data_IF_584057130962
#
_entry.id   IF_584057130962
#
_cell.length_a   1.000
_cell.length_b   1.000
_cell.length_c   1.000
_cell.angle_alpha   90.00
_cell.angle_beta   90.00
_cell.angle_gamma   90.00
#
_symmetry.space_group_name_H-M   'P 1'
#
loop_
_entity.id
_entity.type
_entity.pdbx_description
1 polymer ?
#
# COMPACT_ATOMS: atom_id res chain seq x y z
N UNK A 1 16.73 18.21 23.57
CA UNK A 1 16.86 18.00 22.01
C UNK A 1 15.90 17.95 20.91
N UNK A 2 15.53 19.16 19.98
CA UNK A 2 14.63 19.40 19.74
C UNK A 2 14.16 18.48 18.61
N UNK A 3 12.79 17.30 18.59
CA UNK A 3 12.99 16.89 17.43
C UNK A 3 12.69 17.83 16.60
N UNK A 4 13.35 17.73 15.31
CA UNK A 4 13.39 17.42 13.84
C UNK A 4 12.07 17.44 13.57
N UNK A 5 11.48 18.38 13.55
CA UNK A 5 10.22 17.92 12.89
C UNK A 5 10.07 17.00 11.85
N UNK A 6 9.52 16.55 11.63
CA UNK A 6 9.68 15.50 10.63
C UNK A 6 8.88 15.18 9.48
N UNK A 7 8.61 16.03 8.91
CA UNK A 7 8.52 16.63 8.27
C UNK A 7 8.36 15.91 7.16
N UNK A 8 9.71 15.41 6.34
CA UNK A 8 10.50 15.05 5.68
C UNK A 8 10.02 13.75 6.09
N UNK A 9 9.99 13.40 7.02
CA UNK A 9 9.94 12.00 7.45
C UNK A 9 8.28 11.44 7.04
N UNK A 10 7.08 11.77 7.48
CA UNK A 10 5.99 11.88 7.00
C UNK A 10 5.53 11.71 5.80
N UNK A 11 5.87 12.44 5.18
CA UNK A 11 5.84 12.88 3.80
C UNK A 11 6.30 11.40 2.87
N UNK A 12 6.98 10.58 3.57
CA UNK A 12 8.15 9.58 2.55
C UNK A 12 7.01 8.47 3.33
N UNK A 13 5.96 7.85 3.19
CA UNK A 13 5.27 6.71 3.47
C UNK A 13 5.77 5.45 3.19
N UNK A 14 6.88 5.63 2.32
CA UNK A 14 7.66 4.45 1.27
C UNK A 14 8.65 3.49 2.78
N UNK A 15 9.03 4.59 3.84
CA UNK A 15 9.52 3.67 4.70
C UNK A 15 11.00 4.52 4.26
N UNK A 16 12.18 4.08 4.87
CA UNK A 16 13.70 4.61 4.61
C UNK A 16 14.37 3.73 3.32
N UNK A 17 14.21 4.31 2.31
CA UNK A 17 14.95 3.32 1.17
C UNK A 17 16.23 3.34 1.31
N UNK A 18 16.84 4.52 2.18
CA UNK A 18 18.27 4.10 2.37
C UNK A 18 18.74 3.20 3.35
N UNK A 19 17.97 2.87 4.10
CA UNK A 19 18.10 2.03 5.33
C UNK A 19 17.60 0.55 4.98
N UNK A 20 17.03 0.46 4.05
CA UNK A 20 16.78 -1.16 2.91
C UNK A 20 17.86 -1.30 2.46
N UNK A 21 18.22 -0.69 1.88
CA UNK A 21 19.66 -0.88 0.66
C UNK A 21 20.68 -0.90 1.35
N UNK A 22 21.03 -0.21 2.69
CA UNK A 22 21.93 -0.07 3.82
C UNK A 22 21.66 -0.60 4.89
N UNK A 23 21.34 -1.85 4.95
CA UNK A 23 20.79 -2.61 5.95
C UNK A 23 22.12 -2.88 6.57
N UNK A 24 22.29 -2.67 7.96
CA UNK A 24 23.47 -2.97 9.07
C UNK A 24 22.98 -3.42 10.39
N UNK A 25 23.76 -4.72 10.98
CA UNK A 25 23.59 -5.43 11.81
C UNK A 25 24.21 -4.02 13.17
N UNK A 26 23.06 -3.81 13.72
CA UNK A 26 23.40 -2.62 15.28
C UNK A 26 23.88 -3.41 15.83
N UNK A 27 25.14 -2.47 16.54
CA UNK A 27 25.94 -3.03 17.90
C UNK A 27 25.50 -3.19 19.10
N UNK A 28 25.41 -5.06 19.40
CA UNK A 28 24.72 -5.43 20.34
C UNK A 28 23.21 -5.61 20.59
N UNK A 29 22.91 -6.32 19.56
CA UNK A 29 21.40 -6.76 18.97
C UNK A 29 21.45 -7.72 19.31
N UNK A 30 22.65 -8.64 19.60
CA UNK A 30 22.48 -9.84 20.79
C UNK A 30 22.16 -9.93 21.61
N UNK A 31 22.40 -8.78 22.17
CA UNK A 31 21.73 -8.53 23.84
C UNK A 31 20.58 -7.76 23.95
N UNK A 32 19.54 -7.85 22.84
CA UNK A 32 18.24 -7.15 22.56
C UNK A 32 16.98 -8.14 22.58
N UNK A 33 15.69 -8.10 23.02
CA UNK A 33 14.75 -8.02 22.47
C UNK A 33 13.70 -7.18 22.16
N UNK A 34 12.88 -8.18 20.82
CA UNK A 34 11.58 -6.81 20.31
C UNK A 34 10.74 -7.69 20.81
N UNK A 35 9.14 -6.68 21.16
CA UNK A 35 8.31 -6.93 21.07
C UNK A 35 7.59 -6.35 20.47
N UNK A 36 6.70 -7.18 19.55
CA UNK A 36 5.71 -6.87 18.52
C UNK A 36 4.05 -6.68 18.83
N UNK A 37 2.99 -5.80 18.77
CA UNK A 37 2.19 -5.82 19.55
C UNK A 37 0.93 -5.50 18.37
N UNK A 38 0.22 -6.57 17.84
CA UNK A 38 -0.43 -6.90 16.73
C UNK A 38 0.50 -8.00 16.06
N UNK A 39 0.03 -8.45 14.86
CA UNK A 39 -0.01 -9.10 13.72
C UNK A 39 -0.47 -8.72 12.15
N UNK A 40 -0.52 -7.32 12.01
CA UNK A 40 -0.78 -6.87 11.41
C UNK A 40 0.49 -6.78 10.11
N UNK A 41 0.56 -6.53 9.03
CA UNK A 41 1.43 -6.65 7.83
C UNK A 41 2.73 -5.66 8.22
N UNK A 42 2.76 -4.65 8.80
CA UNK A 42 3.90 -3.98 9.36
C UNK A 42 4.47 -4.23 10.93
N UNK A 43 4.17 -5.04 11.27
CA UNK A 43 4.43 -5.81 12.73
C UNK A 43 5.05 -7.08 12.35
N UNK A 44 4.85 -7.71 11.57
CA UNK A 44 5.03 -9.46 10.65
C UNK A 44 6.24 -8.44 10.06
N UNK A 45 6.09 -7.75 8.77
CA UNK A 45 7.58 -7.47 8.09
C UNK A 45 8.75 -6.82 9.06
N UNK A 46 8.31 -5.48 10.26
CA UNK A 46 9.15 -5.52 11.47
C UNK A 46 10.08 -6.23 11.68
N UNK A 47 9.43 -7.73 12.29
CA UNK A 47 9.77 -8.95 12.70
C UNK A 47 10.74 -9.68 11.84
N UNK A 48 10.62 -9.39 10.13
CA UNK A 48 10.95 -10.44 9.08
C UNK A 48 12.45 -9.14 8.91
N UNK A 49 12.34 -8.18 8.93
CA UNK A 49 13.91 -6.95 9.17
C UNK A 49 14.30 -7.29 9.93
N UNK A 50 14.00 -7.25 11.25
CA UNK A 50 14.83 -7.57 12.35
C UNK A 50 15.61 -8.84 12.40
N UNK A 51 15.54 -9.69 11.61
CA UNK A 51 15.87 -11.09 11.63
C UNK A 51 16.75 -10.97 10.04
N UNK A 52 16.26 -10.61 9.48
CA UNK A 52 17.24 -10.19 7.59
C UNK A 52 17.97 -9.57 7.96
N UNK A 53 17.77 -8.28 8.37
CA UNK A 53 18.56 -7.19 7.94
C UNK A 53 19.08 -6.76 9.29
N UNK A 54 18.74 -6.72 10.53
CA UNK A 54 19.12 -6.48 11.79
C UNK A 54 20.03 -7.62 12.48
N UNK A 55 19.72 -9.08 12.09
CA UNK A 55 20.36 -10.23 12.37
C UNK A 55 19.88 -10.37 13.93
N UNK A 56 19.12 -10.12 14.13
CA UNK A 56 18.27 -10.34 15.81
C UNK A 56 18.07 -11.94 15.62
N UNK A 57 18.49 -12.70 16.16
CA UNK A 57 17.61 -13.70 16.77
C UNK A 57 16.26 -13.78 17.26
N UNK A 58 15.74 -14.93 15.94
CA UNK A 58 14.30 -14.69 16.20
C UNK A 58 13.43 -15.20 18.07
N UNK A 59 14.22 -16.04 18.90
CA UNK A 59 14.14 -16.31 19.69
C UNK A 59 13.71 -15.10 20.90
N UNK A 60 14.71 -14.19 20.20
CA UNK A 60 14.05 -12.74 21.30
C UNK A 60 12.87 -12.14 20.52
N UNK A 61 12.22 -12.69 19.61
CA UNK A 61 11.08 -11.36 19.09
C UNK A 61 10.13 -12.24 19.26
N UNK A 62 9.35 -11.48 20.01
CA UNK A 62 7.88 -11.47 20.68
C UNK A 62 6.45 -10.98 20.08
N UNK A 63 5.61 -11.38 19.35
CA UNK A 63 4.52 -10.97 19.02
C UNK A 63 3.45 -11.47 19.91
N UNK A 64 2.35 -10.17 19.90
CA UNK A 64 1.31 -10.15 21.24
C UNK A 64 -0.01 -9.83 20.45
N UNK A 65 -0.62 -10.99 19.79
CA UNK A 65 -1.87 -10.90 18.82
C UNK A 65 -3.14 -11.50 20.11
N UNK A 66 -4.28 -10.43 19.70
CA UNK A 66 -5.68 -10.98 19.73
C UNK A 66 -6.13 -11.98 19.76
N UNK A 67 -6.15 -12.06 18.37
CA UNK A 67 -7.07 -12.91 17.34
C UNK A 67 -6.21 -13.91 17.07
N UNK A 68 -7.08 -15.13 16.85
CA UNK A 68 -6.25 -16.34 16.81
C UNK A 68 -5.76 -16.60 15.00
N UNK A 69 -6.14 -15.42 14.57
CA UNK A 69 -5.17 -15.50 12.94
C UNK A 69 -4.46 -14.18 12.99
N UNK A 70 -3.05 -14.13 12.00
CA UNK A 70 -2.85 -13.50 12.33
C UNK A 70 -2.56 -12.21 10.99
N UNK A 71 -2.45 -11.39 10.72
CA UNK A 71 -2.71 -10.72 9.43
C UNK A 71 -3.41 -9.22 9.53
N UNK A 72 -3.96 -8.98 11.05
CA UNK A 72 -4.70 -7.73 10.71
C UNK A 72 -5.98 -8.09 9.95
N UNK A 73 -5.81 -6.49 9.14
CA UNK A 73 -7.14 -6.09 8.52
C UNK A 73 -6.95 -7.26 6.86
N UNK A 74 -5.41 -7.65 6.90
CA UNK A 74 -5.81 -8.57 5.65
C UNK A 74 -6.05 -9.94 6.00
N UNK A 75 -6.39 -10.22 6.90
CA UNK A 75 -6.93 -11.57 7.45
C UNK A 75 -7.77 -12.00 5.75
N UNK A 76 -7.47 -13.60 6.40
CA UNK A 76 -8.58 -14.30 5.07
C UNK A 76 -9.03 -15.54 5.39
N UNK A 77 -10.22 -16.27 5.79
CA UNK A 77 -10.49 -17.06 6.33
C UNK A 77 -11.61 -18.13 5.40
N UNK A 78 -11.60 -19.75 5.31
CA UNK A 78 -12.45 -20.27 5.17
C UNK A 78 -13.22 -20.92 6.40
N UNK A 79 -14.70 -20.27 6.12
CA UNK A 79 -15.77 -20.32 6.66
C UNK A 79 -16.94 -21.44 6.48
N UNK A 80 -16.65 -22.36 7.54
CA UNK A 80 -17.92 -23.59 7.08
C UNK A 80 -19.47 -23.01 7.09
N UNK A 81 -19.96 -23.11 5.42
CA UNK A 81 -20.94 -22.99 4.95
C UNK A 81 -21.29 -21.74 4.58
N UNK A 82 -19.69 -20.54 4.72
CA UNK A 82 -20.01 -19.60 3.98
C UNK A 82 -18.94 -19.13 2.84
N UNK A 83 -18.08 -20.64 2.58
CA UNK A 83 -16.98 -20.52 1.88
C UNK A 83 -15.60 -19.22 2.25
N UNK A 84 -15.36 -18.36 1.48
CA UNK A 84 -14.32 -17.91 1.34
C UNK A 84 -14.72 -16.16 2.22
N UNK A 85 -14.36 -16.08 2.64
CA UNK A 85 -14.24 -14.20 3.26
C UNK A 85 -12.79 -13.83 3.48
N UNK A 86 -13.10 -12.68 3.00
CA UNK A 86 -11.49 -11.90 3.06
C UNK A 86 -12.42 -10.26 3.59
N UNK A 87 -11.47 -9.74 3.84
CA UNK A 87 -11.90 -8.14 4.13
C UNK A 87 -11.88 -6.76 2.89
N UNK A 88 -11.90 -7.66 1.08
CA UNK A 88 -11.78 -7.24 0.49
C UNK A 88 -10.05 -7.29 -0.24
N UNK A 89 -10.42 -6.42 -1.56
CA UNK A 89 -9.34 -6.28 -2.03
C UNK A 89 -8.41 -5.38 -2.09
N UNK A 90 -6.75 -5.78 -1.95
CA UNK A 90 -6.46 -4.62 -1.94
C UNK A 90 -5.55 -4.79 -3.50
N UNK A 91 -5.04 -3.16 -3.59
CA UNK A 91 -4.31 -3.13 -5.00
C UNK A 91 -3.28 -2.92 -4.48
N UNK A 92 -1.98 -3.16 -5.18
CA UNK A 92 -0.70 -2.96 -5.23
C UNK A 92 -0.24 -2.32 -6.69
N UNK A 93 0.83 -1.62 -5.96
CA UNK A 93 1.74 -0.61 -6.82
C UNK A 93 3.08 -1.13 -6.52
N UNK A 94 4.01 -0.79 -8.04
CA UNK A 94 5.28 -1.27 -8.09
C UNK A 94 6.30 -0.16 -7.15
N UNK A 95 5.86 0.75 -6.87
CA UNK A 95 6.22 1.69 -5.86
C UNK A 95 6.51 1.23 -4.31
N UNK A 96 6.44 -0.17 -3.92
CA UNK A 96 6.09 -0.34 -2.97
C UNK A 96 7.58 -1.07 -2.00
N UNK A 97 8.68 -0.12 -2.88
CA UNK A 97 9.81 -0.66 -2.47
C UNK A 97 10.28 -1.27 -1.70
N UNK A 98 9.93 -0.69 -0.43
CA UNK A 98 10.41 -1.27 1.21
C UNK A 98 9.43 -2.80 0.84
N UNK A 99 8.34 -2.97 -0.02
CA UNK A 99 7.55 -4.16 0.54
C UNK A 99 8.02 -5.00 -0.45
N UNK A 100 8.29 -4.86 -1.24
CA UNK A 100 8.90 -5.71 -2.58
C UNK A 100 10.19 -6.12 -2.32
N UNK A 101 11.11 -5.21 -1.65
CA UNK A 101 12.44 -5.62 -0.92
C UNK A 101 12.21 -6.39 0.01
N UNK A 102 11.46 -6.66 0.58
CA UNK A 102 10.95 -7.60 1.84
C UNK A 102 11.15 -9.34 1.05
N UNK A 103 9.71 -8.76 0.11
CA UNK A 103 9.02 -10.29 -0.54
C UNK A 103 9.83 -11.05 -2.15
N UNK A 104 11.24 -10.27 -1.79
CA UNK A 104 12.38 -10.43 -2.74
C UNK A 104 13.22 -12.11 -2.25
N UNK A 105 13.04 -11.62 -0.96
CA UNK A 105 13.75 -12.72 -0.15
C UNK A 105 13.09 -13.72 0.54
N UNK A 106 11.43 -13.60 0.74
CA UNK A 106 10.35 -15.05 0.90
C UNK A 106 10.35 -15.73 -0.17
N UNK A 107 10.08 -17.10 0.15
CA UNK A 107 9.69 -18.12 -0.35
C UNK A 107 7.90 -17.82 -0.88
N UNK A 108 7.65 -17.62 -2.31
CA UNK A 108 6.11 -18.31 -2.14
C UNK A 108 5.48 -19.50 -1.46
N UNK A 109 4.47 -18.83 -1.15
CA UNK A 109 3.63 -20.18 -0.50
C UNK A 109 3.16 -21.18 -1.46
N UNK A 110 3.09 -21.29 -2.64
CA UNK A 110 2.44 -22.12 -3.95
C UNK A 110 3.46 -22.81 -4.44
N UNK A 111 4.74 -21.92 -4.95
CA UNK A 111 6.01 -22.54 -5.81
C UNK A 111 7.30 -22.13 -4.83
N UNK A 112 7.85 -23.23 -3.96
CA UNK A 112 8.97 -22.43 -3.07
C UNK A 112 10.45 -22.28 -3.65
N UNK A 113 9.77 -22.43 -4.97
CA UNK A 113 11.38 -21.93 -6.15
C UNK A 113 11.43 -20.78 -6.80
N UNK A 114 10.09 -19.93 -6.02
CA UNK A 114 9.80 -18.08 -6.97
C UNK A 114 9.56 -17.70 -5.22
N UNK A 115 10.24 -16.33 -4.86
CA UNK A 115 9.78 -15.80 -4.00
C UNK A 115 8.26 -14.65 -4.52
N UNK A 116 7.95 -14.48 -3.24
CA UNK A 116 6.43 -13.90 -3.38
C UNK A 116 6.59 -12.39 -4.11
N UNK A 117 7.81 -12.19 -4.70
CA UNK A 117 7.82 -10.95 -5.73
C UNK A 117 7.81 -11.56 -7.06
N UNK A 118 8.57 -12.37 -7.31
CA UNK A 118 8.86 -13.45 -8.53
C UNK A 118 7.12 -13.84 -8.67
N UNK A 119 6.74 -14.18 -7.89
CA UNK A 119 5.36 -14.94 -8.16
C UNK A 119 3.79 -13.89 -8.47
N UNK A 120 4.24 -12.70 -7.75
CA UNK A 120 3.22 -11.13 -8.17
C UNK A 120 3.59 -10.79 -9.43
N UNK A 121 4.62 -11.12 -9.54
CA UNK A 121 5.03 -10.30 -11.11
C UNK A 121 4.66 -10.79 -12.36
N UNK A 122 5.12 -12.34 -12.20
CA UNK A 122 4.52 -13.33 -12.92
C UNK A 122 2.60 -13.08 -13.17
N UNK A 123 2.56 -13.51 -12.34
CA UNK A 123 1.03 -13.19 -12.11
C UNK A 123 0.11 -11.90 -12.66
N UNK A 124 0.60 -10.74 -12.63
CA UNK A 124 0.34 -9.69 -13.44
C UNK A 124 0.90 -9.98 -14.44
N UNK A 125 1.81 -10.42 -14.90
CA UNK A 125 2.85 -10.41 -16.80
C UNK A 125 1.76 -11.32 -17.18
N UNK A 126 1.32 -12.51 -16.78
CA UNK A 126 0.31 -13.25 -17.24
C UNK A 126 -0.96 -13.01 -17.83
N UNK A 127 -1.38 -12.64 -16.70
CA UNK A 127 -2.66 -11.92 -16.36
C UNK A 127 -3.13 -10.07 -16.13
N UNK A 128 -2.85 -9.40 -16.65
CA UNK A 128 -2.43 -8.37 -16.89
C UNK A 128 -3.71 -7.63 -16.44
N UNK A 129 -4.11 -6.56 -15.03
CA UNK A 129 -5.37 -6.50 -14.81
C UNK A 129 -5.91 -5.29 -15.81
N UNK A 130 -6.98 -5.14 -16.74
CA UNK A 130 -7.64 -4.53 -17.76
C UNK A 130 -9.00 -4.68 -17.37
N UNK A 131 -9.92 -3.37 -17.45
CA UNK A 131 -11.29 -2.58 -16.92
C UNK A 131 -11.93 -2.01 -17.99
N UNK A 132 -12.88 -1.58 -18.96
CA UNK A 132 -13.58 -0.76 -18.66
C UNK A 132 -14.21 0.24 -17.77
N UNK A 133 -13.49 1.10 -17.48
CA UNK A 133 -14.44 1.73 -16.43
C UNK A 133 -15.59 2.73 -17.04
N UNK A 134 -16.76 2.84 -16.35
CA UNK A 134 -17.77 3.38 -16.79
C UNK A 134 -18.80 4.45 -16.03
N UNK A 135 -18.91 5.85 -16.43
CA UNK A 135 -19.16 6.95 -15.60
C UNK A 135 -21.02 6.28 -15.63
N UNK A 136 -21.65 6.51 -14.95
CA UNK A 136 -23.19 6.94 -15.16
C UNK A 136 -23.87 8.70 -14.33
N UNK A 137 -24.64 8.70 -15.15
CA UNK A 137 -25.14 9.80 -14.59
C UNK A 137 -26.09 9.98 -13.52
N UNK A 138 -26.34 10.10 -12.56
CA UNK A 138 -27.99 10.02 -11.82
C UNK A 138 -28.77 9.08 -12.19
N UNK A 139 -28.82 9.24 -13.60
CA UNK A 139 -30.67 9.04 -13.86
C UNK A 139 -30.29 7.24 -14.46
N UNK A 140 -29.30 7.03 -14.71
CA UNK A 140 -28.40 5.58 -14.77
C UNK A 140 -27.92 5.50 -16.84
N UNK A 141 -27.90 6.85 -17.09
CA UNK A 141 -27.23 7.15 -18.59
C UNK A 141 -25.64 6.50 -18.71
N UNK A 142 -25.30 5.66 -18.87
CA UNK A 142 -23.78 5.48 -19.21
C UNK A 142 -23.34 6.67 -20.04
N UNK A 143 -21.62 7.12 -20.08
CA UNK A 143 -20.64 7.94 -20.20
C UNK A 143 -20.19 6.69 -20.72
N UNK A 144 -19.96 6.53 -22.62
CA UNK A 144 -18.85 5.35 -22.90
C UNK A 144 -17.70 5.57 -22.59
N UNK A 145 -17.14 6.74 -22.42
CA UNK A 145 -15.60 6.90 -21.91
C UNK A 145 -15.28 7.93 -20.70
N UNK A 146 -14.63 7.06 -20.20
CA UNK A 146 -13.76 8.23 -18.83
C UNK A 146 -12.62 8.24 -19.65
N UNK A 147 -12.65 9.41 -20.43
CA UNK A 147 -11.65 10.27 -20.88
C UNK A 147 -11.33 11.56 -19.88
N UNK A 148 -10.26 12.19 -19.12
CA UNK A 148 -10.05 12.65 -18.41
C UNK A 148 -10.61 14.40 -18.97
N UNK A 149 -10.39 14.33 -19.84
CA UNK A 149 -10.98 15.93 -20.73
C UNK A 149 -10.49 17.01 -19.68
N UNK A 150 -8.98 17.15 -19.40
CA UNK A 150 -8.69 18.10 -18.78
C UNK A 150 -8.21 18.98 -19.88
N UNK A 151 -8.72 20.29 -19.58
CA UNK A 151 -8.08 21.78 -20.51
C UNK A 151 -6.98 21.57 -20.04
N UNK A 152 -5.94 22.82 -20.80
CA UNK A 152 -4.81 23.30 -20.25
C UNK A 152 -4.79 23.61 -18.64
N UNK A 153 -5.91 24.77 -18.83
CA UNK A 153 -6.23 25.49 -17.45
C UNK A 153 -6.61 24.42 -15.86
N UNK A 154 -7.06 23.32 -16.17
CA UNK A 154 -7.03 22.62 -14.97
C UNK A 154 -6.09 21.53 -14.30
N UNK A 155 -5.47 21.23 -15.75
CA UNK A 155 -3.96 20.42 -15.67
C UNK A 155 -3.13 21.68 -14.78
N UNK A 156 -2.71 22.62 -15.37
CA UNK A 156 -2.04 23.35 -14.64
C UNK A 156 -2.78 23.69 -13.13
N UNK A 157 -3.88 23.59 -12.97
CA UNK A 157 -4.32 24.06 -11.25
C UNK A 157 -3.93 22.51 -10.50
N UNK A 158 -3.82 21.28 -10.52
CA UNK A 158 -3.39 20.08 -10.46
C UNK A 158 -2.16 20.42 -10.36
N UNK A 159 -1.32 21.05 -11.41
CA UNK A 159 0.62 20.72 -11.25
C UNK A 159 0.73 21.99 -10.28
N UNK A 160 -0.17 22.82 -10.23
CA UNK A 160 0.14 24.14 -9.08
C UNK A 160 -0.38 23.79 -7.49
N UNK A 161 -1.12 22.57 -7.65
CA UNK A 161 -1.62 21.97 -6.43
C UNK A 161 -0.82 21.25 -5.76
N UNK A 162 0.57 20.59 -6.57
CA UNK A 162 1.56 19.61 -6.05
C UNK A 162 2.58 20.55 -5.47
N UNK A 163 2.73 21.80 -5.99
CA UNK A 163 4.24 22.20 -5.26
C UNK A 163 3.76 23.52 -4.58
N UNK A 164 1.97 23.19 -4.01
CA UNK A 164 1.44 24.31 -2.48
C UNK A 164 2.41 23.20 -1.28
N UNK A 165 3.08 24.44 -0.49
CA UNK A 165 3.76 23.57 0.31
C UNK A 165 2.84 23.15 1.59
N UNK A 166 3.32 22.01 2.09
CA UNK A 166 2.16 20.75 3.04
C UNK A 166 2.05 21.50 4.47
N UNK A 167 2.56 22.56 4.92
CA UNK A 167 2.07 23.32 5.40
C UNK A 167 0.87 24.48 5.54
N UNK A 168 0.79 24.79 4.24
CA UNK A 168 -0.09 25.77 3.88
C UNK A 168 -1.71 24.59 3.42
N UNK A 169 -1.44 23.95 3.44
CA UNK A 169 -2.60 22.43 3.10
C UNK A 169 -3.21 22.24 4.31
N UNK A 170 -2.64 21.91 5.47
CA UNK A 170 -2.74 21.46 6.94
C UNK A 170 -4.43 21.26 7.06
N UNK A 171 -5.15 22.70 7.02
CA UNK A 171 -5.93 22.93 7.93
C UNK A 171 -7.27 23.62 6.39
N UNK A 172 -7.12 22.56 5.04
CA UNK A 172 -7.61 22.95 4.12
C UNK A 172 -8.46 21.97 3.62
N UNK A 173 -9.60 22.09 3.44
CA UNK A 173 -10.34 20.97 2.07
C UNK A 173 -9.90 20.74 1.14
N UNK A 174 -10.15 19.80 0.23
CA UNK A 174 -10.12 19.39 -0.98
C UNK A 174 -10.71 20.60 -2.11
N UNK A 175 -12.10 21.19 -1.32
CA UNK A 175 -13.21 22.37 -2.11
C UNK A 175 -12.85 23.51 -1.91
N UNK A 176 -11.74 23.57 -1.06
CA UNK A 176 -11.34 25.34 -0.76
C UNK A 176 -10.23 25.12 -1.41
N UNK A 177 -9.78 24.07 -1.87
CA UNK A 177 -8.61 24.46 -3.22
C UNK A 177 -8.82 24.34 -4.50
N UNK A 178 -9.55 23.63 -5.21
CA UNK A 178 -9.65 23.55 -6.05
C UNK A 178 -11.04 23.93 -6.72
N UNK A 179 -11.21 24.05 -8.02
CA UNK A 179 -12.42 25.05 -8.41
C UNK A 179 -13.52 23.73 -8.55
N UNK A 180 -14.79 24.62 -8.90
CA UNK A 180 -15.72 23.48 -9.05
C UNK A 180 -15.66 22.99 -10.27
N UNK A 181 -15.10 23.62 -11.69
CA UNK A 181 -14.99 22.83 -12.65
C UNK A 181 -13.74 21.52 -12.46
N UNK A 182 -13.32 21.80 -12.16
CA UNK A 182 -12.51 20.49 -11.54
C UNK A 182 -12.78 19.17 -11.23
N UNK A 183 -13.46 19.91 -9.97
CA UNK A 183 -14.69 18.92 -9.05
C UNK A 183 -15.78 18.59 -9.52
N UNK A 184 -16.13 18.69 -10.94
CA UNK A 184 -17.18 18.27 -11.50
C UNK A 184 -16.23 17.24 -13.22
N UNK A 185 -14.52 17.13 -13.10
CA UNK A 185 -14.50 16.41 -14.02
C UNK A 185 -14.45 15.00 -14.06
N UNK A 186 -14.52 14.54 -15.10
CA UNK A 186 -14.30 13.09 -15.20
C UNK A 186 -12.90 12.56 -14.65
N UNK A 187 -11.92 13.02 -14.23
CA UNK A 187 -10.68 12.40 -13.27
C UNK A 187 -10.95 12.76 -12.26
N UNK A 188 -11.43 13.74 -11.22
CA UNK A 188 -11.74 13.96 -10.06
C UNK A 188 -12.76 12.69 -10.00
N UNK A 189 -13.87 12.08 -10.29
CA UNK A 189 -14.82 11.18 -10.28
C UNK A 189 -14.01 9.89 -10.56
N UNK A 190 -12.83 9.85 -11.20
CA UNK A 190 -12.52 8.44 -11.29
C UNK A 190 -11.39 8.12 -10.22
N UNK A 191 -10.56 9.47 -10.02
CA UNK A 191 -9.98 10.09 -8.54
C UNK A 191 -10.38 9.20 -7.07
N UNK A 192 -11.36 10.42 -7.16
CA UNK A 192 -12.18 9.95 -5.76
C UNK A 192 -12.82 8.38 -5.31
N UNK A 193 -13.25 7.84 -6.83
CA UNK A 193 -13.52 6.92 -6.54
C UNK A 193 -12.96 5.85 -5.96
N UNK A 194 -11.57 5.73 -6.93
CA UNK A 194 -10.13 4.77 -6.16
C UNK A 194 -9.91 5.06 -5.26
N UNK A 195 -9.48 5.63 -4.92
CA UNK A 195 -9.18 6.55 -3.63
C UNK A 195 -10.14 6.95 -2.77
N UNK A 196 -10.49 6.43 -2.41
CA UNK A 196 -12.32 6.89 -1.63
C UNK A 196 -12.31 8.83 -0.84
N UNK A 197 -11.74 9.68 -1.69
CA UNK A 197 -11.81 10.77 -1.31
C UNK A 197 -13.58 11.49 -1.69
N UNK A 198 -13.79 12.56 -0.84
CA UNK A 198 -15.04 13.04 -0.72
C UNK A 198 -14.00 14.99 -0.65
N UNK A 199 -14.78 15.94 -1.45
CA UNK A 199 -14.54 16.83 -1.32
C UNK A 199 -13.72 17.97 -0.23
N UNK A 200 -14.32 17.28 1.02
CA UNK A 200 -14.11 17.98 2.29
C UNK A 200 -13.03 17.33 2.94
N UNK A 201 -12.39 16.39 1.79
CA UNK A 201 -11.40 15.48 2.97
C UNK A 201 -10.14 16.78 2.74
N UNK A 202 -9.10 16.38 3.66
CA UNK A 202 -8.10 16.72 3.93
C UNK A 202 -7.19 17.20 2.14
N UNK A 203 -6.87 18.49 2.29
CA UNK A 203 -5.72 18.59 0.96
C UNK A 203 -4.64 18.10 0.64
N UNK A 204 -4.25 18.34 1.88
CA UNK A 204 -2.49 17.61 2.60
C UNK A 204 -2.80 16.20 2.09
N UNK A 205 -3.85 15.39 2.52
CA UNK A 205 -3.76 14.02 2.62
C UNK A 205 -4.25 13.54 0.59
N UNK A 206 -4.76 14.22 0.12
CA UNK A 206 -4.83 14.44 -1.24
C UNK A 206 -3.67 14.29 -2.17
N UNK A 207 -2.97 15.77 -1.86
CA UNK A 207 -1.54 16.30 -2.31
C UNK A 207 -0.19 15.13 -2.42
N UNK A 208 0.13 14.18 -1.03
CA UNK A 208 0.32 12.88 -0.17
C UNK A 208 0.18 11.72 -1.13
N UNK A 209 -1.32 11.41 -1.40
CA UNK A 209 -1.72 10.62 -2.31
C UNK A 209 -1.57 10.70 -3.60
N UNK A 210 -1.32 12.30 -4.05
CA UNK A 210 -1.08 12.64 -5.72
C UNK A 210 0.15 11.80 -5.51
N UNK A 211 1.56 12.36 -4.93
CA UNK A 211 2.84 12.42 -5.26
C UNK A 211 3.15 11.01 -4.99
N UNK A 212 2.18 10.09 -4.63
CA UNK A 212 2.71 8.41 -4.29
C UNK A 212 2.04 7.91 -5.37
N UNK A 213 0.92 8.64 -6.41
CA UNK A 213 0.16 7.85 -6.73
C UNK A 213 -0.02 8.03 -8.36
N UNK A 214 0.77 9.19 -8.52
CA UNK A 214 0.63 9.70 -9.68
C UNK A 214 1.03 8.90 -10.88
N UNK A 215 1.31 8.04 -10.82
CA UNK A 215 1.92 7.60 -12.09
C UNK A 215 0.79 6.55 -12.58
N UNK A 216 -0.10 6.21 -11.67
CA UNK A 216 -1.42 5.27 -11.93
C UNK A 216 -2.42 6.45 -13.06
N UNK A 217 -2.60 7.62 -12.79
CA UNK A 217 -3.53 8.62 -13.38
C UNK A 217 -3.94 8.00 -15.01
N UNK A 218 -2.61 7.67 -15.52
CA UNK A 218 -3.40 7.52 -16.62
C UNK A 218 -3.79 6.07 -17.10
N UNK A 219 -3.53 5.39 -16.20
CA UNK A 219 -4.55 3.85 -16.44
C UNK A 219 -6.05 3.76 -15.39
N UNK A 220 -6.10 5.26 -14.83
CA UNK A 220 -7.30 4.80 -14.27
C UNK A 220 -8.58 4.91 -14.97
N UNK A 221 -8.94 5.26 -16.05
CA UNK A 221 -9.94 5.02 -16.69
C UNK A 221 -9.97 3.58 -17.32
N UNK A 222 -8.85 2.53 -16.83
CA UNK A 222 -8.67 1.03 -17.60
C UNK A 222 -8.65 0.03 -16.15
N UNK A 223 -7.74 0.50 -15.21
CA UNK A 223 -7.72 0.19 -13.98
C UNK A 223 -6.32 -0.93 -14.55
N UNK A 224 -5.91 -0.42 -15.72
CA UNK A 224 -4.55 -1.16 -16.20
C UNK A 224 -3.00 -0.92 -14.94
N UNK A 225 -2.77 0.43 -14.04
CA UNK A 225 -1.97 0.61 -13.58
C UNK A 225 -2.05 -0.26 -12.02
N UNK A 226 -2.84 -1.29 -12.06
CA UNK A 226 -3.28 -1.80 -10.80
C UNK A 226 -2.71 -3.33 -10.67
N UNK A 227 -2.25 -3.56 -9.57
CA UNK A 227 -1.91 -4.70 -9.63
C UNK A 227 -2.83 -5.83 -8.36
N UNK A 228 -2.87 -6.73 -8.63
CA UNK A 228 -3.50 -8.06 -7.91
C UNK A 228 -2.49 -9.33 -7.11
N UNK A 229 -2.52 -9.52 -6.25
CA UNK A 229 -1.84 -10.63 -6.08
C UNK A 229 -3.11 -12.17 -6.69
N UNK A 230 -2.60 -13.06 -7.09
CA UNK A 230 -3.34 -14.35 -7.68
C UNK A 230 -4.90 -14.91 -6.53
N UNK A 231 -4.07 -14.61 -5.46
CA UNK A 231 -4.92 -15.43 -4.05
C UNK A 231 -5.06 -13.75 -3.35
N UNK A 232 -5.98 -13.93 -2.04
CA UNK A 232 -6.20 -12.65 -1.74
C UNK A 232 -4.70 -12.79 -0.48
N UNK A 233 -4.60 -11.43 -0.02
CA UNK A 233 -3.35 -10.87 0.42
C UNK A 233 -3.31 -11.48 1.86
N UNK A 234 -4.07 -12.64 2.17
CA UNK A 234 -3.40 -13.49 3.66
C UNK A 234 -1.92 -14.76 2.85
N UNK A 235 -3.00 -15.13 2.16
CA UNK A 235 -2.50 -16.42 1.53
C UNK A 235 -1.14 -16.12 0.35
N UNK A 236 -1.51 -14.83 0.00
CA UNK A 236 -0.39 -14.34 -0.82
C UNK A 236 0.99 -13.52 0.04
N UNK A 237 0.24 -12.50 0.88
CA UNK A 237 1.19 -11.46 2.04
C UNK A 237 1.86 -12.05 3.02
N UNK A 238 0.59 -12.17 3.84
CA UNK A 238 1.41 -12.44 5.35
C UNK A 238 1.62 -13.93 5.86
N UNK A 239 0.58 -15.03 4.97
CA UNK A 239 1.15 -16.11 5.28
C UNK A 239 2.93 -16.77 5.17
N UNK A 240 3.24 -16.14 4.14
CA UNK A 240 4.76 -16.16 3.62
C UNK A 240 5.56 -15.25 4.79
N UNK A 241 5.22 -14.37 5.12
CA UNK A 241 6.38 -14.16 6.36
C UNK A 241 5.92 -14.61 7.89
N UNK A 242 4.46 -15.24 8.06
CA UNK A 242 4.24 -15.93 9.17
C UNK A 242 5.08 -17.02 9.33
N UNK A 243 5.26 -18.04 7.41
CA UNK A 243 6.11 -19.04 7.67
C UNK A 243 7.39 -18.58 7.86
N UNK A 244 7.75 -17.64 7.27
CA UNK A 244 9.64 -17.28 7.52
C UNK A 244 9.73 -17.27 9.25
N UNK A 245 8.82 -16.48 9.65
CA UNK A 245 9.47 -15.87 11.23
C UNK A 245 8.84 -17.42 11.96
N UNK A 246 7.97 -18.33 11.22
CA UNK A 246 7.96 -19.58 12.34
C UNK A 246 9.14 -20.54 12.02
N UNK A 247 9.89 -20.44 11.08
CA UNK A 247 11.07 -21.77 10.67
C UNK A 247 12.53 -21.19 11.71
N UNK A 248 12.36 -19.78 11.26
CA UNK A 248 13.48 -19.10 12.30
C UNK A 248 13.35 -18.59 13.61
N UNK A 249 12.10 -18.78 14.15
CA UNK A 249 11.59 -19.10 15.47
C UNK A 249 12.14 -20.90 16.14
N UNK A 250 13.06 -20.84 16.91
CA UNK A 250 13.23 -22.21 17.77
C UNK A 250 11.59 -22.46 18.42
N UNK A 251 10.13 -23.40 17.55
CA UNK A 251 8.87 -23.00 18.38
C UNK A 251 8.79 -23.42 19.44
N UNK A 252 8.77 -22.82 20.89
CA UNK A 252 8.29 -23.74 21.77
C UNK A 252 6.62 -22.81 21.89
#
# INVERSE_FOLDING_TARGET
>A
MKLKTHDDRLTLTNGSYHALVHARKPKGIENKSAYLIGTGIGALAAGCFLIRDAHMDGSKITFFEQLDLPGGSLDGEVLQNLGYVARGGREMGHHFEVLWGLFSSLPSTEDPNMTVLDHFFYTNYDDPNYSNCRITHKNGERYDNAKFNLGQDLAKELAEFVLIPDEELQDKSIDEIFSEELLNTDFWTLWRTMFAFENWHSALEMKLYMNRFIHHVGGLPTLSALQFSRHDQYTSFVKPMVIFLKELKDFY
#
